data_IF_659794332579
#
_entry.id   IF_659794332579
#
_cell.length_a   1.000
_cell.length_b   1.000
_cell.length_c   1.000
_cell.angle_alpha   90.00
_cell.angle_beta   90.00
_cell.angle_gamma   90.00
#
_symmetry.space_group_name_H-M   'P 1'
#
loop_
_entity.id
_entity.type
_entity.pdbx_description
1 polymer ?
#
# COMPACT_ATOMS: atom_id res chain seq x y z
N UNK A 1 -20.00 15.21 -10.21
CA UNK A 1 -19.87 17.03 -10.11
C UNK A 1 -19.97 17.16 -8.76
N UNK A 2 -18.99 17.84 -8.12
CA UNK A 2 -18.63 18.54 -6.48
C UNK A 2 -17.58 19.44 -6.82
N UNK A 3 -17.16 20.60 -6.79
CA UNK A 3 -16.34 21.04 -7.18
C UNK A 3 -15.31 21.14 -5.40
N UNK A 4 -13.76 20.98 -5.53
CA UNK A 4 -13.51 21.27 -4.59
C UNK A 4 -13.09 22.92 -3.72
N UNK A 5 -13.79 22.49 -2.55
CA UNK A 5 -13.64 23.60 -1.61
C UNK A 5 -12.17 23.88 -1.54
N UNK A 6 -12.00 25.14 -1.49
CA UNK A 6 -10.45 26.37 -1.39
C UNK A 6 -10.82 26.47 0.08
N UNK A 7 -10.25 26.23 0.64
CA UNK A 7 -9.89 26.93 2.15
C UNK A 7 -8.67 27.59 1.92
N UNK A 8 -8.57 28.99 1.40
CA UNK A 8 -8.00 30.12 1.68
C UNK A 8 -8.88 31.46 2.05
N UNK A 9 -8.96 32.38 3.38
CA UNK A 9 -9.55 33.21 3.74
C UNK A 9 -8.76 34.40 3.16
N UNK A 10 -8.92 35.19 2.10
CA UNK A 10 -8.46 36.53 2.01
C UNK A 10 -9.55 37.50 1.66
N UNK A 11 -9.62 38.32 2.62
CA UNK A 11 -10.24 39.82 2.64
C UNK A 11 -11.47 40.15 2.11
N UNK A 12 -12.53 40.90 3.02
CA UNK A 12 -12.62 41.81 4.59
C UNK A 12 -13.68 41.47 4.80
N UNK A 13 -13.37 41.06 6.24
CA UNK A 13 -13.80 42.35 7.86
C UNK A 13 -13.09 41.91 8.82
N UNK A 14 -12.36 42.19 9.43
CA UNK A 14 -11.65 42.78 10.35
C UNK A 14 -11.76 42.17 11.94
N UNK A 15 -12.24 40.88 12.22
CA UNK A 15 -12.37 40.76 13.63
C UNK A 15 -11.18 39.54 14.36
N UNK A 16 -9.95 39.72 13.74
CA UNK A 16 -8.79 39.26 14.54
C UNK A 16 -8.25 40.34 15.57
N UNK A 17 -7.67 39.66 16.90
CA UNK A 17 -7.23 40.08 17.69
C UNK A 17 -5.90 41.64 17.53
N UNK A 18 -6.76 42.85 18.37
CA UNK A 18 -6.03 43.73 18.45
C UNK A 18 -5.57 43.44 20.19
N UNK A 19 -4.27 42.84 20.56
CA UNK A 19 -3.46 43.00 21.85
C UNK A 19 -3.68 44.44 21.90
N UNK A 20 -4.41 44.71 23.03
CA UNK A 20 -4.06 46.25 23.36
C UNK A 20 -2.89 46.40 24.18
N UNK A 21 -1.48 47.25 24.54
CA UNK A 21 -0.79 47.63 25.13
C UNK A 21 -1.30 47.87 26.30
N UNK A 22 -0.88 47.71 27.72
CA UNK A 22 -1.24 48.80 28.63
C UNK A 22 -0.67 50.09 28.91
N UNK A 23 -2.00 50.73 28.94
CA UNK A 23 -2.31 52.33 29.25
C UNK A 23 -1.24 52.59 30.71
N UNK A 24 -0.91 53.08 30.52
CA UNK A 24 -0.19 53.96 32.44
C UNK A 24 -1.31 53.99 33.38
N UNK A 25 -0.97 53.75 34.66
CA UNK A 25 -1.87 54.04 35.64
C UNK A 25 -2.36 55.51 35.86
N UNK A 26 -3.47 55.71 35.21
CA UNK A 26 -4.05 57.01 36.54
C UNK A 26 -4.80 56.59 37.93
N UNK A 27 -4.52 57.69 38.69
CA UNK A 27 -4.71 57.80 40.31
C UNK A 27 -6.23 57.59 40.39
N UNK A 28 -6.76 57.05 40.50
CA UNK A 28 -8.33 57.55 41.06
C UNK A 28 -8.85 58.38 40.98
N UNK A 29 -10.00 59.68 40.89
CA UNK A 29 -10.67 60.84 41.49
C UNK A 29 -10.73 60.36 42.62
N UNK A 30 -10.82 61.16 43.72
CA UNK A 30 -11.58 61.03 44.85
C UNK A 30 -13.12 61.40 44.38
N UNK A 31 -13.57 60.54 44.55
CA UNK A 31 -15.28 60.94 45.04
C UNK A 31 -15.50 61.62 46.34
N UNK A 32 -16.41 62.38 46.78
CA UNK A 32 -16.97 62.96 47.71
C UNK A 32 -17.82 62.34 48.89
N UNK A 33 -17.07 61.72 49.83
CA UNK A 33 -18.30 61.14 51.26
C UNK A 33 -19.43 61.94 51.01
N UNK A 34 -20.34 61.29 51.15
CA UNK A 34 -21.73 61.23 51.34
C UNK A 34 -22.83 60.34 51.00
N UNK A 35 -22.59 59.24 51.78
CA UNK A 35 -24.28 58.83 51.58
C UNK A 35 -23.99 57.52 53.50
N UNK A 36 -24.62 57.12 54.19
CA UNK A 36 -24.53 56.46 55.20
C UNK A 36 -25.23 55.43 55.23
N UNK A 37 -25.66 54.63 53.97
CA UNK A 37 -26.56 53.54 53.56
C UNK A 37 -25.67 52.67 53.74
N UNK A 38 -25.13 52.16 54.62
CA UNK A 38 -24.93 50.52 54.73
C UNK A 38 -25.26 49.56 53.86
N UNK A 39 -24.31 49.74 52.94
CA UNK A 39 -25.17 48.27 52.14
C UNK A 39 -23.88 47.40 52.60
N UNK A 40 -24.44 46.08 53.75
CA UNK A 40 -23.85 45.42 53.60
C UNK A 40 -23.06 44.62 53.03
N UNK A 41 -21.80 45.08 52.63
CA UNK A 41 -21.27 43.67 51.60
C UNK A 41 -21.09 42.65 52.52
N UNK A 42 -22.04 41.78 52.08
CA UNK A 42 -21.99 40.51 52.28
C UNK A 42 -20.32 39.82 52.16
N UNK A 43 -20.34 39.36 52.86
CA UNK A 43 -18.75 39.04 53.08
C UNK A 43 -18.78 38.06 51.44
N UNK A 44 -17.72 38.27 50.35
CA UNK A 44 -17.59 37.15 49.46
C UNK A 44 -17.21 35.97 50.07
N UNK A 45 -18.34 34.88 49.41
CA UNK A 45 -18.22 33.73 49.74
C UNK A 45 -16.70 33.28 49.44
N UNK A 46 -15.44 32.94 50.76
CA UNK A 46 -14.23 32.89 50.54
C UNK A 46 -14.48 31.20 49.50
N UNK A 47 -13.73 31.00 48.37
CA UNK A 47 -14.35 29.40 47.66
C UNK A 47 -13.49 29.19 48.74
N UNK A 48 -14.57 27.76 49.29
CA UNK A 48 -14.37 26.86 50.22
C UNK A 48 -12.90 25.84 49.26
N UNK A 49 -12.02 26.39 49.50
CA UNK A 49 -11.40 25.64 49.22
C UNK A 49 -11.10 23.96 49.27
N UNK A 50 -11.67 23.38 50.66
CA UNK A 50 -11.30 21.75 50.60
C UNK A 50 -12.56 21.34 49.64
N UNK A 51 -13.79 21.64 49.58
CA UNK A 51 -14.83 21.48 48.80
C UNK A 51 -14.01 21.97 47.05
N UNK A 52 -13.69 22.54 46.52
CA UNK A 52 -12.68 22.32 45.79
C UNK A 52 -11.80 21.39 45.21
N UNK A 53 -10.62 21.35 46.48
CA UNK A 53 -10.14 20.06 46.80
C UNK A 53 -10.53 18.80 46.37
N UNK A 54 -11.87 19.07 47.19
CA UNK A 54 -12.51 17.25 46.82
C UNK A 54 -12.66 17.20 45.32
N UNK A 55 -13.70 18.53 45.10
CA UNK A 55 -13.77 17.95 44.15
C UNK A 55 -12.47 17.66 42.26
N UNK A 56 -11.74 18.52 42.80
CA UNK A 56 -10.79 18.43 42.04
C UNK A 56 -9.97 16.85 42.04
N UNK A 57 -9.69 16.61 43.15
CA UNK A 57 -9.27 15.05 43.26
C UNK A 57 -10.56 14.09 43.03
N UNK A 58 -11.59 14.14 43.48
CA UNK A 58 -12.84 12.91 42.51
C UNK A 58 -12.82 12.90 41.24
N UNK A 59 -12.78 13.77 40.76
CA UNK A 59 -12.27 14.46 38.85
C UNK A 59 -11.67 14.33 38.41
N UNK A 60 -10.35 13.99 39.20
CA UNK A 60 -8.94 13.86 38.77
C UNK A 60 -8.80 13.55 37.46
N UNK A 61 -9.00 12.06 37.46
CA UNK A 61 -9.03 11.15 35.90
C UNK A 61 -9.10 11.82 34.88
N UNK A 62 -10.92 12.65 35.10
CA UNK A 62 -11.54 13.38 34.13
C UNK A 62 -11.00 14.53 33.29
N UNK A 63 -10.72 15.41 34.35
CA UNK A 63 -10.10 16.84 34.57
C UNK A 63 -8.30 16.71 33.75
N UNK A 64 -8.15 15.60 34.01
CA UNK A 64 -6.52 15.87 34.15
C UNK A 64 -6.06 15.79 32.60
N UNK A 65 -6.87 14.72 31.93
CA UNK A 65 -6.49 15.43 30.28
C UNK A 65 -7.32 16.04 29.60
N UNK A 66 -7.93 17.14 30.37
CA UNK A 66 -8.66 18.13 29.73
C UNK A 66 -7.93 19.58 29.04
N UNK A 67 -7.42 19.93 27.79
CA UNK A 67 -7.03 20.74 27.25
C UNK A 67 -7.24 22.06 27.29
N UNK A 68 -8.54 22.33 27.96
CA UNK A 68 -8.76 24.12 28.24
C UNK A 68 -9.50 23.91 29.21
N UNK A 69 -9.72 25.11 29.48
CA UNK A 69 -11.04 24.83 30.57
C UNK A 69 -11.89 24.99 30.57
N UNK A 70 -12.88 25.24 29.05
CA UNK A 70 -13.86 24.78 28.61
C UNK A 70 -14.72 23.52 28.44
N UNK A 71 -13.48 22.37 28.34
CA UNK A 71 -13.54 20.92 28.46
C UNK A 71 -14.02 20.79 30.09
N UNK A 72 -13.30 20.98 31.05
CA UNK A 72 -13.53 21.25 32.48
C UNK A 72 -14.91 21.53 32.32
N UNK A 73 -15.58 22.93 31.83
CA UNK A 73 -16.94 23.49 31.86
C UNK A 73 -17.92 22.25 31.91
N UNK A 74 -17.73 22.32 30.02
CA UNK A 74 -18.52 20.99 29.77
C UNK A 74 -18.43 19.60 30.04
N UNK A 75 -17.74 19.30 31.04
CA UNK A 75 -17.18 17.90 31.84
C UNK A 75 -18.41 18.67 33.29
N UNK A 76 -18.12 19.58 33.95
CA UNK A 76 -19.40 20.23 35.10
C UNK A 76 -20.41 19.98 34.38
N UNK A 77 -21.00 20.49 33.52
CA UNK A 77 -22.08 20.97 33.06
C UNK A 77 -23.03 19.42 32.80
N UNK A 78 -22.31 18.81 32.48
CA UNK A 78 -22.73 17.30 31.81
C UNK A 78 -22.91 15.86 33.46
N UNK A 79 -22.00 16.54 34.45
CA UNK A 79 -22.11 16.28 36.24
C UNK A 79 -23.45 16.63 36.55
N UNK A 80 -23.64 17.72 35.51
CA UNK A 80 -25.36 18.34 36.05
C UNK A 80 -25.24 19.59 36.86
N UNK A 81 -23.64 19.97 37.19
CA UNK A 81 -23.38 21.30 38.12
C UNK A 81 -23.98 22.36 38.12
N UNK A 82 -25.13 23.14 38.57
CA UNK A 82 -25.82 24.30 38.35
C UNK A 82 -25.58 25.39 38.86
N UNK A 83 -25.74 26.37 38.49
CA UNK A 83 -24.91 27.87 38.72
C UNK A 83 -25.60 28.31 40.58
N UNK A 84 -26.13 27.53 40.47
CA UNK A 84 -26.43 28.21 42.28
C UNK A 84 -25.98 27.03 42.85
N UNK A 85 -25.36 25.61 42.60
CA UNK A 85 -24.71 24.84 43.29
C UNK A 85 -23.21 25.24 43.60
N UNK A 86 -22.80 26.03 42.24
CA UNK A 86 -21.33 26.49 41.85
C UNK A 86 -21.05 27.82 43.45
N UNK A 87 -21.77 28.99 42.76
CA UNK A 87 -22.44 29.69 44.19
C UNK A 87 -21.89 29.32 45.44
N UNK A 88 -23.02 28.66 46.16
CA UNK A 88 -22.91 27.90 47.05
C UNK A 88 -22.15 27.54 48.10
N UNK A 89 -21.63 26.08 47.31
CA UNK A 89 -20.95 25.21 47.78
C UNK A 89 -19.25 25.20 47.34
N UNK A 90 -19.26 26.11 45.97
CA UNK A 90 -17.70 26.29 45.58
C UNK A 90 -16.96 27.24 45.87
N UNK A 91 -18.24 28.53 46.13
CA UNK A 91 -17.60 29.95 46.48
C UNK A 91 -17.46 30.74 45.03
N UNK A 92 -17.89 30.21 43.81
CA UNK A 92 -17.20 30.76 42.39
C UNK A 92 -18.19 31.60 41.81
N UNK A 93 -18.08 32.07 41.06
CA UNK A 93 -19.59 33.17 40.01
C UNK A 93 -19.97 32.52 39.70
N UNK A 94 -19.03 31.54 38.82
CA UNK A 94 -20.07 30.85 37.80
C UNK A 94 -19.29 29.54 37.14
N UNK A 95 -19.66 28.43 36.41
CA UNK A 95 -19.19 27.18 35.89
C UNK A 95 -18.06 27.50 35.54
N UNK A 96 -17.63 28.36 34.75
CA UNK A 96 -16.32 28.59 34.12
C UNK A 96 -15.39 29.02 34.95
N UNK A 97 -15.37 29.97 36.13
CA UNK A 97 -14.69 30.32 37.16
C UNK A 97 -13.87 28.97 38.14
N UNK A 98 -15.27 27.77 38.46
CA UNK A 98 -15.01 26.83 38.40
C UNK A 98 -14.15 25.96 37.87
N UNK A 99 -14.25 25.97 36.55
CA UNK A 99 -13.47 24.95 35.59
C UNK A 99 -12.21 25.31 35.70
N UNK A 100 -11.83 26.96 35.60
CA UNK A 100 -10.47 27.26 35.48
C UNK A 100 -10.08 27.26 36.82
N UNK A 101 -10.10 27.07 37.84
CA UNK A 101 -9.72 26.77 39.40
C UNK A 101 -9.20 25.46 39.16
N UNK A 102 -10.17 24.36 38.69
CA UNK A 102 -10.02 22.98 38.88
C UNK A 102 -9.04 22.30 38.00
N UNK A 103 -9.14 23.19 36.32
CA UNK A 103 -7.75 23.52 35.56
C UNK A 103 -6.62 23.68 35.62
N UNK A 104 -6.59 24.86 36.81
CA UNK A 104 -5.06 24.90 37.18
C UNK A 104 -4.22 24.20 38.47
N UNK A 105 -5.32 23.41 39.29
CA UNK A 105 -5.14 22.65 40.34
C UNK A 105 -5.00 21.30 39.93
N UNK A 106 -5.62 20.71 38.95
CA UNK A 106 -5.43 18.92 38.76
C UNK A 106 -4.12 19.12 37.88
N UNK A 107 -3.05 17.92 38.13
CA UNK A 107 -1.75 17.87 37.31
C UNK A 107 -2.86 17.43 36.01
N UNK A 108 -1.75 17.93 34.82
CA UNK A 108 -2.20 17.45 33.37
C UNK A 108 -2.00 16.47 33.27
N UNK A 109 -2.56 15.14 32.76
CA UNK A 109 -2.30 13.67 32.81
C UNK A 109 -2.63 13.93 30.82
N UNK A 110 -1.92 13.39 30.42
CA UNK A 110 -1.99 13.15 28.78
C UNK A 110 -1.94 11.46 28.87
N UNK A 111 -3.32 11.12 28.64
CA UNK A 111 -3.47 9.74 28.31
C UNK A 111 -2.42 8.95 27.39
N UNK A 112 -2.19 7.82 27.08
CA UNK A 112 -1.28 7.64 25.64
C UNK A 112 -2.93 6.66 24.66
N UNK A 113 -3.32 7.65 23.81
CA UNK A 113 -4.43 7.45 23.41
C UNK A 113 -3.88 6.04 22.77
N UNK A 114 -4.94 4.30 22.98
CA UNK A 114 -4.95 3.54 22.73
C UNK A 114 -4.73 3.32 21.32
N UNK A 115 -3.64 2.75 20.73
CA UNK A 115 -2.70 2.48 19.77
C UNK A 115 -3.55 1.86 18.85
N UNK A 116 -4.34 2.85 17.20
CA UNK A 116 -5.51 2.18 16.39
C UNK A 116 -4.76 1.09 15.61
N UNK A 117 -5.61 0.48 15.55
CA UNK A 117 -5.58 -0.63 14.73
C UNK A 117 -4.41 -0.24 13.69
N UNK A 118 -3.67 -0.86 12.97
CA UNK A 118 -3.21 -0.82 11.94
C UNK A 118 -3.77 -1.54 10.73
N UNK A 119 -3.91 -0.44 9.42
CA UNK A 119 -4.74 -0.93 8.61
C UNK A 119 -3.93 -1.26 7.81
N UNK A 120 -3.03 -1.39 7.56
CA UNK A 120 -1.86 -2.34 6.74
C UNK A 120 -1.34 -3.31 7.48
N UNK A 121 -1.94 -4.14 8.12
CA UNK A 121 -1.51 -5.35 8.42
C UNK A 121 -1.69 -6.72 7.72
N UNK A 122 -0.46 -7.16 7.31
CA UNK A 122 -0.60 -8.45 6.65
C UNK A 122 -0.94 -9.60 6.65
N UNK A 123 -1.98 -9.79 5.73
CA UNK A 123 -2.08 -11.23 5.45
C UNK A 123 -1.01 -12.10 5.42
N UNK A 124 -0.28 -12.85 6.47
CA UNK A 124 0.65 -13.09 6.08
C UNK A 124 0.50 -14.62 4.91
N UNK A 125 -0.46 -15.26 5.36
CA UNK A 125 -0.70 -16.66 4.81
C UNK A 125 -1.33 -16.53 3.49
N UNK A 126 -2.06 -15.10 2.92
CA UNK A 126 -2.13 -14.47 1.74
C UNK A 126 -0.92 -14.24 0.82
N UNK A 127 -0.05 -13.86 1.84
CA UNK A 127 0.86 -12.76 0.87
C UNK A 127 1.89 -14.37 0.37
N UNK A 128 2.26 -15.33 1.81
CA UNK A 128 3.04 -16.49 0.94
C UNK A 128 2.47 -17.21 0.05
N UNK A 129 0.86 -17.24 0.14
CA UNK A 129 0.32 -18.44 -1.09
C UNK A 129 0.60 -17.73 -2.38
N UNK A 130 0.12 -16.43 -2.38
CA UNK A 130 0.66 -15.34 -3.76
C UNK A 130 1.66 -16.03 -4.41
N UNK A 131 2.96 -15.68 -3.62
CA UNK A 131 4.40 -16.40 -3.86
C UNK A 131 4.29 -17.88 -4.64
N UNK A 132 4.29 -18.70 -3.76
CA UNK A 132 3.81 -20.21 -4.52
C UNK A 132 2.96 -19.83 -5.81
N UNK A 133 1.65 -19.15 -6.11
CA UNK A 133 0.64 -19.61 -6.79
C UNK A 133 1.69 -19.38 -8.17
N UNK A 134 2.20 -17.74 -7.81
CA UNK A 134 3.12 -17.09 -9.08
C UNK A 134 4.10 -17.88 -9.87
N UNK A 135 4.75 -19.09 -8.72
CA UNK A 135 5.88 -19.84 -8.97
C UNK A 135 5.13 -21.11 -9.73
N UNK A 136 4.10 -21.68 -9.54
CA UNK A 136 3.27 -23.34 -9.50
C UNK A 136 2.93 -23.23 -11.27
N UNK A 137 2.56 -22.42 -11.88
CA UNK A 137 2.44 -22.61 -12.89
C UNK A 137 3.26 -22.67 -13.88
N UNK A 138 4.55 -23.04 -13.68
CA UNK A 138 5.86 -23.41 -14.18
C UNK A 138 5.88 -24.96 -14.40
N UNK A 139 5.37 -25.80 -13.28
CA UNK A 139 5.27 -27.05 -13.32
C UNK A 139 4.66 -27.26 -14.69
N UNK A 140 3.62 -26.50 -15.35
CA UNK A 140 3.46 -26.71 -16.43
C UNK A 140 4.28 -26.98 -17.61
N UNK A 141 5.21 -25.57 -17.57
CA UNK A 141 6.93 -26.14 -18.74
C UNK A 141 7.37 -27.49 -18.17
N UNK A 142 7.41 -27.94 -17.04
CA UNK A 142 7.99 -29.22 -16.53
C UNK A 142 7.26 -30.76 -17.08
N UNK A 143 5.99 -30.93 -17.23
CA UNK A 143 4.91 -31.27 -17.64
C UNK A 143 5.29 -31.50 -19.32
N UNK A 144 5.24 -30.23 -19.94
CA UNK A 144 5.24 -30.47 -21.03
C UNK A 144 6.63 -30.76 -22.02
N UNK A 145 7.90 -30.55 -21.41
CA UNK A 145 8.85 -30.64 -21.77
C UNK A 145 9.39 -31.35 -22.53
N UNK A 146 9.34 -33.07 -22.39
CA UNK A 146 9.48 -33.98 -22.96
C UNK A 146 9.11 -34.02 -24.16
N UNK A 147 8.29 -33.06 -24.67
CA UNK A 147 7.20 -33.38 -25.58
C UNK A 147 7.93 -32.80 -26.96
N UNK A 148 9.08 -32.43 -26.95
CA UNK A 148 9.98 -32.02 -27.78
C UNK A 148 10.10 -30.33 -28.67
N UNK A 149 9.01 -29.79 -27.96
CA UNK A 149 8.59 -28.45 -28.51
C UNK A 149 9.00 -27.15 -27.77
N UNK A 150 9.67 -27.55 -26.66
CA UNK A 150 9.58 -26.08 -25.80
C UNK A 150 10.57 -25.61 -25.63
N UNK A 151 11.33 -25.65 -26.65
CA UNK A 151 12.61 -24.91 -27.41
C UNK A 151 12.29 -24.09 -28.28
N UNK A 152 11.87 -24.41 -29.49
CA UNK A 152 10.51 -23.94 -30.80
C UNK A 152 9.82 -22.69 -30.11
N UNK A 153 8.99 -23.08 -29.06
CA UNK A 153 8.15 -22.43 -28.62
C UNK A 153 8.26 -21.23 -27.76
N UNK A 154 9.72 -21.38 -27.35
CA UNK A 154 9.96 -20.26 -26.31
C UNK A 154 10.16 -18.92 -26.67
N UNK A 155 10.40 -18.71 -28.10
CA UNK A 155 10.53 -17.33 -28.10
C UNK A 155 8.64 -16.74 -28.62
N UNK A 156 7.85 -17.45 -28.52
CA UNK A 156 6.42 -16.83 -29.03
C UNK A 156 5.33 -17.01 -27.28
N UNK A 157 6.31 -17.97 -26.80
CA UNK A 157 5.41 -17.78 -25.02
C UNK A 157 6.38 -16.61 -23.85
N UNK A 158 7.18 -16.65 -24.63
CA UNK A 158 7.99 -15.65 -24.05
C UNK A 158 7.49 -13.94 -24.45
N UNK A 159 7.11 -13.69 -25.55
CA UNK A 159 6.73 -13.08 -25.67
C UNK A 159 5.33 -12.29 -25.78
N UNK A 160 4.60 -13.43 -25.54
CA UNK A 160 3.02 -13.37 -24.87
C UNK A 160 3.11 -13.22 -23.67
N UNK A 161 4.10 -13.91 -22.55
CA UNK A 161 4.10 -13.71 -21.16
C UNK A 161 4.37 -12.57 -21.10
N UNK A 162 5.44 -11.74 -21.92
CA UNK A 162 5.89 -10.23 -21.32
C UNK A 162 5.09 -9.22 -21.64
N UNK A 163 3.79 -9.34 -22.79
CA UNK A 163 2.71 -8.67 -22.91
C UNK A 163 1.37 -9.27 -21.42
N UNK A 164 1.28 -10.06 -21.44
CA UNK A 164 0.21 -10.58 -20.40
C UNK A 164 0.83 -10.00 -18.92
N UNK A 165 2.29 -10.04 -18.97
CA UNK A 165 2.59 -9.32 -17.52
C UNK A 165 2.05 -7.55 -17.38
N UNK A 166 2.63 -6.78 -18.76
CA UNK A 166 2.46 -5.79 -18.73
C UNK A 166 1.17 -5.45 -18.56
N UNK A 167 0.50 -6.28 -19.40
CA UNK A 167 -1.30 -5.97 -19.36
C UNK A 167 -1.93 -6.04 -18.22
N UNK A 168 -1.34 -7.52 -17.56
CA UNK A 168 -1.74 -7.34 -16.24
C UNK A 168 -1.73 -6.26 -15.03
N UNK A 169 -0.78 -5.77 -14.83
CA UNK A 169 -0.10 -4.67 -14.14
C UNK A 169 -0.83 -3.62 -14.41
N UNK A 170 -1.05 -2.98 -15.65
CA UNK A 170 -2.37 -2.03 -16.03
C UNK A 170 -3.37 -2.24 -15.48
N UNK A 171 -3.60 -3.61 -15.60
CA UNK A 171 -5.39 -3.88 -15.76
C UNK A 171 -5.66 -4.06 -13.82
N UNK A 172 -4.70 -4.41 -13.41
CA UNK A 172 -4.38 -5.12 -11.92
C UNK A 172 -4.30 -3.57 -11.36
N UNK A 173 -4.02 -2.33 -11.34
CA UNK A 173 -4.15 -1.18 -10.33
C UNK A 173 -5.79 -0.71 -11.44
N UNK A 174 -6.20 -0.80 -12.78
CA UNK A 174 -7.51 -0.31 -12.91
C UNK A 174 -8.33 -0.82 -12.37
N UNK A 175 -8.19 -2.42 -11.81
CA UNK A 175 -9.38 -3.05 -11.35
C UNK A 175 -9.23 -2.67 -9.84
N UNK A 176 -8.57 -2.77 -8.93
CA UNK A 176 -8.58 -2.05 -7.69
C UNK A 176 -9.24 -0.47 -7.43
N UNK A 177 -8.77 0.23 -8.49
CA UNK A 177 -9.41 1.79 -8.65
C UNK A 177 -10.80 1.20 -8.53
N UNK A 178 -11.38 0.39 -9.37
CA UNK A 178 -12.62 0.26 -9.91
C UNK A 178 -13.49 -0.96 -8.50
N UNK A 179 -12.44 -1.75 -7.51
CA UNK A 179 -13.14 -2.33 -6.62
C UNK A 179 -13.59 -1.00 -5.63
N UNK A 180 -12.82 0.27 -5.03
CA UNK A 180 -13.04 1.58 -4.90
C UNK A 180 -14.60 2.12 -4.65
N UNK A 181 -14.92 1.37 -6.11
CA UNK A 181 -16.07 2.31 -6.50
C UNK A 181 -17.12 1.05 -6.60
N UNK A 182 -17.03 -0.23 -6.86
CA UNK A 182 -17.74 -0.77 -6.89
C UNK A 182 -17.59 -2.64 -7.17
N UNK A 183 -17.87 -3.65 -6.72
CA UNK A 183 -17.78 -4.96 -7.23
C UNK A 183 -17.72 -5.39 -8.39
N UNK A 184 -19.77 -4.85 -9.15
CA UNK A 184 -19.42 -5.00 -10.11
C UNK A 184 -18.85 -4.29 -11.05
N UNK A 185 -18.70 -3.25 -11.11
CA UNK A 185 -17.38 -2.46 -11.98
C UNK A 185 -16.37 -2.80 -12.27
N UNK A 186 -15.59 -3.11 -10.70
CA UNK A 186 -14.30 -4.08 -11.26
C UNK A 186 -14.27 -5.38 -12.12
N UNK A 187 -15.60 -6.01 -11.64
CA UNK A 187 -16.08 -7.44 -12.71
C UNK A 187 -15.99 -7.03 -14.22
N UNK A 188 -16.85 -6.13 -14.55
CA UNK A 188 -16.69 -5.17 -15.88
C UNK A 188 -15.33 -5.24 -16.27
N UNK A 189 -14.33 -4.47 -15.11
CA UNK A 189 -13.32 -3.89 -15.74
C UNK A 189 -12.03 -4.97 -16.27
N UNK A 190 -12.68 -6.25 -15.19
CA UNK A 190 -11.38 -7.92 -15.30
C UNK A 190 -12.42 -8.35 -16.92
N UNK A 191 -12.85 -8.64 -17.20
CA UNK A 191 -13.52 -9.42 -17.99
C UNK A 191 -13.26 -8.60 -19.39
N UNK A 192 -13.44 -7.31 -19.71
CA UNK A 192 -12.94 -6.73 -21.12
C UNK A 192 -11.64 -6.60 -20.99
N UNK A 193 -10.70 -6.69 -19.64
CA UNK A 193 -9.73 -6.05 -20.17
C UNK A 193 -9.00 -7.25 -19.98
N UNK A 194 -9.12 -8.65 -19.32
CA UNK A 194 -8.95 -9.65 -19.41
C UNK A 194 -8.79 -10.62 -21.15
N UNK A 195 -10.01 -10.35 -21.16
CA UNK A 195 -10.13 -10.68 -22.95
C UNK A 195 -9.71 -9.94 -23.56
N UNK A 196 -9.16 -9.07 -23.76
CA UNK A 196 -8.60 -8.03 -24.65
C UNK A 196 -7.23 -8.38 -24.53
N UNK A 197 -6.47 -8.10 -23.15
CA UNK A 197 -5.25 -8.86 -22.75
C UNK A 197 -4.63 -10.01 -23.10
N UNK A 198 -5.55 -10.97 -23.21
CA UNK A 198 -5.12 -12.45 -23.78
C UNK A 198 -5.01 -12.45 -25.18
N UNK A 199 -6.23 -11.54 -25.82
CA UNK A 199 -6.27 -11.59 -27.08
C UNK A 199 -4.84 -10.42 -27.96
N UNK A 200 -4.12 -9.66 -26.94
CA UNK A 200 -3.51 -9.26 -27.59
C UNK A 200 -1.74 -10.16 -27.07
N UNK A 201 -2.12 -10.45 -26.06
CA UNK A 201 -0.38 -11.79 -25.75
C UNK A 201 -0.39 -13.16 -26.77
N UNK A 202 -1.78 -13.22 -27.23
CA UNK A 202 -1.95 -14.42 -28.26
C UNK A 202 -1.75 -13.86 -29.87
N UNK A 203 -1.67 -12.64 -29.96
CA UNK A 203 -1.73 -12.49 -31.29
C UNK A 203 0.19 -11.71 -31.36
N UNK A 204 0.56 -11.26 -30.04
CA UNK A 204 1.82 -11.54 -30.20
C UNK A 204 2.68 -12.18 -30.14
N UNK A 205 2.19 -14.21 -29.44
CA UNK A 205 2.83 -14.97 -29.42
C UNK A 205 2.52 -15.53 -31.08
N UNK A 206 1.61 -15.50 -31.86
CA UNK A 206 1.16 -16.02 -33.23
C UNK A 206 1.85 -14.88 -34.01
N UNK A 207 2.42 -14.11 -34.15
CA UNK A 207 2.97 -13.30 -34.84
C UNK A 207 4.45 -13.11 -34.49
N UNK A 208 5.14 -13.82 -33.60
CA UNK A 208 6.30 -14.60 -33.79
C UNK A 208 6.60 -15.66 -33.94
N UNK A 209 5.51 -16.71 -33.75
CA UNK A 209 5.93 -18.15 -34.09
C UNK A 209 5.38 -18.52 -35.69
N UNK A 210 4.88 -17.17 -36.54
CA UNK A 210 4.26 -17.31 -37.72
C UNK A 210 2.84 -18.26 -38.01
N UNK A 211 2.37 -18.88 -36.67
CA UNK A 211 1.25 -19.44 -36.78
C UNK A 211 1.21 -21.02 -36.32
N UNK A 212 -0.04 -21.43 -36.74
CA UNK A 212 -0.01 -23.16 -36.19
C UNK A 212 -0.05 -23.75 -34.07
N UNK A 213 0.66 -24.96 -34.04
CA UNK A 213 0.71 -25.23 -33.01
C UNK A 213 0.93 -24.12 -31.49
N UNK A 214 2.25 -23.77 -31.69
CA UNK A 214 2.66 -22.27 -30.97
C UNK A 214 1.41 -21.36 -30.65
N UNK A 215 0.95 -20.95 -31.28
CA UNK A 215 -0.41 -20.08 -31.66
C UNK A 215 -1.36 -20.60 -30.49
N UNK A 216 -1.58 -21.56 -30.47
CA UNK A 216 -2.92 -22.57 -29.38
C UNK A 216 -1.95 -22.93 -27.89
N UNK A 217 -0.86 -22.46 -27.64
CA UNK A 217 0.16 -22.70 -26.83
C UNK A 217 0.03 -21.27 -25.72
N UNK A 218 0.26 -20.24 -26.90
CA UNK A 218 0.32 -18.87 -26.10
C UNK A 218 -1.43 -18.22 -26.28
N UNK A 219 -2.06 -18.81 -26.67
CA UNK A 219 -3.49 -18.29 -26.72
C UNK A 219 -3.95 -19.62 -25.29
N UNK A 220 -3.55 -20.40 -24.65
CA UNK A 220 -3.39 -21.17 -23.15
C UNK A 220 -3.06 -20.70 -22.18
N UNK A 221 -1.46 -19.89 -22.79
CA UNK A 221 -1.08 -19.72 -21.78
C UNK A 221 -1.19 -18.03 -21.38
N UNK A 222 -2.40 -16.87 -22.75
CA UNK A 222 -2.56 -15.92 -22.19
C UNK A 222 -3.55 -15.81 -21.63
N UNK A 223 -4.75 -16.70 -21.92
CA UNK A 223 -6.03 -17.17 -21.23
C UNK A 223 -6.08 -17.54 -19.63
N UNK A 224 -4.99 -18.30 -19.14
CA UNK A 224 -4.75 -18.73 -18.04
C UNK A 224 -4.11 -17.13 -17.09
N UNK A 225 -2.58 -16.65 -17.49
CA UNK A 225 -2.64 -15.68 -17.12
C UNK A 225 -3.60 -14.55 -16.68
N UNK A 226 -4.77 -14.24 -17.89
CA UNK A 226 -5.83 -13.26 -17.81
C UNK A 226 -6.85 -13.62 -16.78
N UNK A 227 -6.77 -14.71 -16.45
CA UNK A 227 -8.00 -15.83 -15.12
C UNK A 227 -7.68 -15.89 -13.97
N UNK A 228 -6.27 -15.98 -13.89
CA UNK A 228 -5.30 -16.24 -12.47
C UNK A 228 -4.91 -14.55 -12.27
N UNK A 229 -5.10 -13.50 -12.74
CA UNK A 229 -4.90 -11.95 -12.66
C UNK A 229 -6.20 -11.64 -12.18
N UNK A 230 -7.54 -12.10 -12.88
CA UNK A 230 -8.71 -11.66 -12.12
C UNK A 230 -9.36 -12.53 -11.07
N UNK A 231 -8.69 -13.51 -10.83
CA UNK A 231 -8.93 -14.64 -9.26
C UNK A 231 -8.31 -13.93 -8.15
N UNK A 232 -6.88 -13.26 -8.84
CA UNK A 232 -5.87 -12.54 -7.72
C UNK A 232 -6.46 -11.43 -7.47
N UNK A 233 -6.76 -10.50 -8.06
CA UNK A 233 -7.34 -9.36 -7.95
C UNK A 233 -8.79 -9.25 -7.17
N UNK A 234 -9.81 -10.27 -7.27
CA UNK A 234 -10.93 -10.20 -6.70
C UNK A 234 -10.24 -11.37 -5.13
N UNK A 235 -9.05 -11.60 -5.03
CA UNK A 235 -8.68 -12.20 -3.28
C UNK A 235 -9.47 -13.53 -3.90
N UNK A 236 -8.88 -14.23 -4.36
CA UNK A 236 -9.69 -16.09 -4.73
C UNK A 236 -8.28 -16.46 -4.63
N UNK A 237 -7.01 -16.35 -3.83
CA UNK A 237 -6.26 -17.48 -3.84
C UNK A 237 -6.09 -18.76 -3.66
N UNK A 238 -7.19 -19.06 -2.72
CA UNK A 238 -7.23 -20.24 -2.66
C UNK A 238 -7.95 -21.18 -3.51
N UNK A 239 -9.18 -20.70 -4.38
CA UNK A 239 -9.74 -20.99 -5.66
C UNK A 239 -8.57 -21.48 -6.56
N UNK A 240 -7.85 -20.33 -7.00
CA UNK A 240 -6.50 -20.65 -7.61
C UNK A 240 -5.82 -21.30 -7.20
N UNK A 241 -5.49 -21.92 -6.07
CA UNK A 241 -4.50 -23.26 -6.06
C UNK A 241 -5.48 -24.36 -5.98
N UNK A 242 -6.82 -24.71 -5.74
CA UNK A 242 -7.62 -25.49 -6.41
C UNK A 242 -7.60 -25.80 -7.74
N UNK A 243 -7.67 -24.95 -8.02
CA UNK A 243 -7.77 -24.86 -10.06
C UNK A 243 -6.42 -25.88 -10.00
N UNK A 244 -5.55 -25.11 -9.80
CA UNK A 244 -3.55 -25.82 -10.08
C UNK A 244 -3.75 -27.09 -9.61
N UNK A 245 -4.13 -27.56 -8.88
CA UNK A 245 -3.70 -28.96 -8.06
C UNK A 245 -3.51 -29.94 -9.19
N UNK A 246 -3.98 -29.97 -10.46
CA UNK A 246 -3.95 -31.27 -11.28
C UNK A 246 -2.17 -30.85 -11.59
N UNK A 247 -1.62 -29.27 -11.75
CA UNK A 247 -0.16 -29.31 -12.13
C UNK A 247 0.63 -29.96 -10.76
N UNK A 248 0.20 -29.71 -9.64
CA UNK A 248 0.89 -30.40 -8.34
C UNK A 248 1.17 -32.20 -8.33
N UNK A 249 0.08 -32.24 -8.69
CA UNK A 249 -0.21 -34.13 -8.86
C UNK A 249 0.42 -34.59 -9.68
N UNK A 250 0.51 -33.68 -10.84
CA UNK A 250 1.26 -34.52 -12.38
C UNK A 250 3.04 -34.15 -11.87
N UNK A 251 2.93 -33.09 -11.75
CA UNK A 251 4.72 -32.81 -11.26
C UNK A 251 5.78 -33.50 -9.71
N UNK A 252 4.97 -33.27 -8.59
CA UNK A 252 5.37 -34.31 -7.95
C UNK A 252 5.70 -35.72 -8.20
N UNK A 253 4.97 -36.82 -8.90
CA UNK A 253 6.11 -38.08 -9.18
C UNK A 253 6.88 -37.86 -10.22
N UNK A 254 7.20 -36.88 -10.88
CA UNK A 254 8.23 -37.07 -11.94
C UNK A 254 9.64 -37.25 -11.80
N UNK A 255 9.76 -37.40 -10.29
CA UNK A 255 11.71 -37.94 -9.82
C UNK A 255 11.37 -39.58 -9.60
N UNK A 256 10.00 -39.82 -10.31
CA UNK A 256 9.96 -41.86 -9.65
C UNK A 256 9.32 -42.17 -10.48
N UNK A 257 8.16 -41.71 -11.76
CA UNK A 257 7.40 -42.43 -12.26
C UNK A 257 7.25 -41.07 -13.51
N UNK A 258 7.52 -42.01 -15.12
CA UNK A 258 7.52 -40.90 -16.17
C UNK A 258 5.70 -41.10 -16.73
N UNK A 259 5.08 -39.98 -16.66
CA UNK A 259 3.56 -39.87 -16.85
C UNK A 259 3.47 -40.20 -18.63
N UNK A 260 2.92 -41.00 -19.39
CA UNK A 260 2.23 -41.05 -20.67
C UNK A 260 1.88 -39.04 -21.24
N UNK A 261 2.07 -39.42 -22.36
CA UNK A 261 2.18 -37.61 -23.32
C UNK A 261 0.69 -37.46 -22.91
N UNK A 262 -0.19 -38.32 -22.74
CA UNK A 262 -1.90 -37.66 -22.32
C UNK A 262 -1.62 -37.01 -21.17
N UNK A 263 -1.06 -37.71 -20.10
CA UNK A 263 -1.16 -37.16 -18.77
C UNK A 263 -0.38 -35.41 -18.74
N UNK A 264 0.59 -35.67 -19.11
CA UNK A 264 1.69 -34.63 -19.88
C UNK A 264 0.79 -33.66 -20.14
N UNK A 265 -0.02 -33.67 -20.95
CA UNK A 265 -0.76 -32.34 -21.75
C UNK A 265 -2.36 -32.05 -21.05
N UNK A 266 -2.82 -33.43 -20.73
CA UNK A 266 -4.27 -33.42 -20.03
C UNK A 266 -4.04 -33.04 -18.71
N UNK A 267 -3.07 -32.99 -18.02
CA UNK A 267 -2.69 -32.24 -16.90
C UNK A 267 -2.76 -30.48 -16.43
N UNK A 268 -1.87 -29.83 -17.31
CA UNK A 268 -2.19 -28.31 -17.94
C UNK A 268 -3.36 -27.81 -18.49
N UNK A 269 -3.77 -28.82 -19.80
CA UNK A 269 -5.13 -28.42 -19.92
C UNK A 269 -6.18 -28.65 -18.70
N UNK A 270 -6.33 -29.23 -18.18
CA UNK A 270 -7.37 -29.33 -17.23
C UNK A 270 -6.58 -28.28 -15.76
N UNK A 271 -5.76 -27.94 -15.70
CA UNK A 271 -5.41 -26.87 -14.50
C UNK A 271 -6.23 -25.19 -15.49
N UNK A 272 -5.80 -25.39 -17.18
CA UNK A 272 -6.14 -24.28 -17.74
C UNK A 272 -7.90 -24.12 -17.68
N UNK A 273 -8.32 -25.43 -17.56
CA UNK A 273 -10.18 -25.30 -17.67
C UNK A 273 -10.30 -25.41 -16.35
N UNK A 274 -9.72 -25.60 -15.46
CA UNK A 274 -10.32 -25.30 -13.71
C UNK A 274 -10.02 -23.81 -13.39
N UNK A 275 -9.15 -23.24 -13.79
CA UNK A 275 -8.58 -21.58 -13.75
C UNK A 275 -9.63 -20.84 -14.59
N UNK A 276 -10.09 -21.42 -16.07
CA UNK A 276 -11.21 -20.28 -16.53
C UNK A 276 -12.71 -20.67 -15.71
N UNK A 277 -13.07 -21.57 -15.34
CA UNK A 277 -14.02 -22.32 -15.15
C UNK A 277 -14.46 -21.36 -13.72
N UNK A 278 -13.35 -21.61 -13.03
CA UNK A 278 -13.20 -20.56 -11.24
C UNK A 278 -13.48 -18.88 -12.05
N UNK A 279 -12.48 -18.51 -12.43
CA UNK A 279 -12.26 -17.33 -13.03
C UNK A 279 -14.13 -16.65 -13.28
N UNK A 280 -14.42 -17.41 -14.36
CA UNK A 280 -16.42 -17.31 -14.82
C UNK A 280 -16.85 -17.69 -13.87
N UNK A 281 -16.91 -17.98 -12.71
CA UNK A 281 -18.15 -18.52 -11.83
C UNK A 281 -17.83 -17.26 -10.50
N UNK A 282 -16.63 -16.48 -10.34
CA UNK A 282 -16.47 -15.74 -9.74
C UNK A 282 -16.73 -14.12 -10.30
N UNK A 283 -16.43 -14.39 -11.60
CA UNK A 283 -16.82 -12.78 -12.12
C UNK A 283 -18.33 -13.03 -12.36
N UNK A 284 -19.04 -13.72 -12.42
CA UNK A 284 -20.26 -13.91 -12.72
C UNK A 284 -21.46 -13.54 -11.72
N UNK A 285 -20.74 -13.87 -10.22
CA UNK A 285 -20.73 -13.47 -9.17
C UNK A 285 -20.78 -12.00 -8.67
N UNK A 286 -19.40 -11.84 -9.22
CA UNK A 286 -19.37 -9.94 -9.06
C UNK A 286 -20.26 -9.27 -10.07
N UNK A 287 -20.59 -9.70 -10.85
CA UNK A 287 -21.08 -9.04 -12.49
C UNK A 287 -22.75 -8.93 -11.55
N UNK A 288 -22.97 -10.26 -10.99
CA UNK A 288 -24.75 -9.89 -10.58
C UNK A 288 -25.11 -9.55 -9.36
N UNK A 289 -23.91 -7.91 -8.90
CA UNK A 289 -23.98 -7.47 -8.05
C UNK A 289 -24.91 -6.08 -8.44
N UNK A 290 -25.39 -4.94 -7.73
CA UNK A 290 -25.84 -3.98 -8.12
C UNK A 290 -24.81 -3.12 -8.69
N UNK A 291 -24.95 -2.44 -9.52
CA UNK A 291 -24.04 -1.54 -10.25
C UNK A 291 -24.03 -0.24 -9.39
N UNK A 292 -22.65 0.45 -8.89
CA UNK A 292 -23.48 1.77 -7.95
C UNK A 292 -23.14 2.85 -9.03
N UNK A 293 -24.63 3.75 -8.43
CA UNK A 293 -24.80 4.93 -9.23
C UNK A 293 -23.95 5.93 -9.27
N UNK A 294 -23.31 6.77 -10.43
CA UNK A 294 -22.81 6.94 -10.73
C UNK A 294 -21.01 7.29 -10.70
N UNK A 295 -20.54 6.49 -10.99
CA UNK A 295 -19.33 5.82 -10.73
C UNK A 295 -18.82 6.42 -12.19
N UNK A 296 -17.54 7.53 -11.62
CA UNK A 296 -16.65 7.59 -13.18
C UNK A 296 -15.52 6.40 -13.28
N UNK A 297 -15.75 5.99 -14.48
CA UNK A 297 -14.21 5.26 -14.79
C UNK A 297 -12.64 5.93 -14.68
N UNK A 298 -11.66 5.23 -14.39
CA UNK A 298 -10.81 5.91 -13.95
C UNK A 298 -10.23 6.32 -15.67
N UNK A 299 -9.62 7.39 -15.89
CA UNK A 299 -8.89 7.96 -17.28
C UNK A 299 -7.97 6.64 -17.75
N UNK A 300 -7.70 6.56 -18.64
CA UNK A 300 -7.02 5.24 -19.25
C UNK A 300 -5.10 5.53 -18.90
N UNK A 301 -4.94 6.92 -18.88
CA UNK A 301 -3.23 7.33 -19.03
C UNK A 301 -2.79 7.01 -17.15
N UNK A 302 -3.72 7.17 -16.54
CA UNK A 302 -3.14 6.90 -14.94
C UNK A 302 -3.06 5.19 -14.83
N UNK A 303 -3.54 4.54 -15.60
CA UNK A 303 -2.74 2.95 -15.52
C UNK A 303 -1.33 2.74 -16.27
N UNK A 304 -1.17 3.46 -17.28
CA UNK A 304 0.09 3.27 -18.28
C UNK A 304 0.71 2.86 -17.58
N UNK A 305 1.86 3.65 -16.47
CA UNK A 305 2.82 3.42 -15.98
C UNK A 305 3.02 2.48 -15.10
N UNK A 306 2.07 2.06 -14.59
CA UNK A 306 2.08 -0.07 -14.51
C UNK A 306 2.13 -0.73 -15.12
N UNK A 307 1.76 -0.66 -16.11
CA UNK A 307 1.75 -1.52 -17.50
C UNK A 307 3.28 -1.16 -18.16
N UNK A 308 3.78 -0.35 -18.12
CA UNK A 308 5.63 -0.05 -18.63
C UNK A 308 6.17 -0.36 -17.91
N UNK A 309 5.66 -0.40 -16.30
CA UNK A 309 6.39 -1.15 -15.44
C UNK A 309 6.89 -2.60 -15.36
N UNK A 310 5.29 -2.99 -15.60
CA UNK A 310 5.40 -4.58 -15.87
C UNK A 310 5.79 -4.79 -17.00
N UNK A 311 6.21 -4.66 -18.38
CA UNK A 311 7.20 -4.63 -19.63
C UNK A 311 8.34 -4.35 -18.81
N UNK A 312 8.73 -3.65 -18.29
CA UNK A 312 9.99 -3.37 -17.85
C UNK A 312 10.46 -4.87 -16.96
N UNK A 313 9.82 -4.69 -15.97
CA UNK A 313 10.10 -5.80 -14.51
C UNK A 313 10.16 -7.46 -15.82
N UNK A 314 9.52 -7.53 -16.69
CA UNK A 314 9.38 -8.59 -17.64
C UNK A 314 10.54 -9.24 -18.12
N UNK A 315 10.91 -7.72 -18.85
CA UNK A 315 11.83 -7.37 -19.63
C UNK A 315 13.59 -7.94 -18.78
N UNK A 316 13.48 -7.47 -17.69
CA UNK A 316 14.54 -7.63 -16.90
C UNK A 316 14.83 -8.99 -16.13
N UNK A 317 13.64 -9.59 -15.69
CA UNK A 317 13.53 -11.23 -15.17
C UNK A 317 13.94 -11.54 -16.79
N UNK A 318 13.53 -11.54 -17.85
CA UNK A 318 13.57 -12.21 -19.10
C UNK A 318 15.06 -12.02 -19.16
N UNK A 319 15.52 -11.04 -19.21
CA UNK A 319 17.41 -10.87 -19.39
C UNK A 319 18.18 -11.74 -18.25
N UNK A 320 17.87 -11.96 -17.11
CA UNK A 320 18.60 -12.80 -15.93
C UNK A 320 18.21 -14.40 -16.68
N UNK A 321 16.98 -14.31 -16.48
CA UNK A 321 16.25 -15.91 -16.59
C UNK A 321 16.89 -17.00 -17.94
N UNK A 322 17.64 -15.77 -19.28
CA UNK A 322 18.48 -16.32 -20.44
C UNK A 322 19.39 -16.98 -19.70
N UNK A 323 20.01 -16.25 -19.00
CA UNK A 323 21.87 -17.09 -17.87
C UNK A 323 21.16 -17.33 -17.11
N UNK A 324 20.51 -17.36 -16.06
CA UNK A 324 19.74 -17.92 -14.81
C UNK A 324 19.01 -18.98 -14.62
N UNK A 325 18.19 -19.80 -15.53
CA UNK A 325 16.53 -19.42 -15.26
C UNK A 325 16.11 -20.31 -14.04
N UNK A 326 16.99 -20.86 -13.35
CA UNK A 326 16.81 -21.44 -11.58
C UNK A 326 16.49 -20.12 -11.01
N UNK A 327 17.14 -18.84 -11.00
CA UNK A 327 17.04 -17.54 -10.36
C UNK A 327 15.76 -16.68 -10.45
N UNK A 328 15.08 -16.92 -11.66
CA UNK A 328 13.61 -16.64 -11.75
C UNK A 328 12.70 -16.97 -10.97
N UNK A 329 12.83 -18.18 -11.04
CA UNK A 329 11.90 -19.53 -10.10
C UNK A 329 12.15 -18.92 -8.59
N UNK A 330 13.41 -18.82 -7.53
CA UNK A 330 13.56 -17.72 -6.60
C UNK A 330 12.58 -16.49 -6.56
N UNK A 331 13.25 -15.81 -7.82
CA UNK A 331 12.71 -14.06 -7.48
C UNK A 331 11.08 -14.23 -7.50
N UNK A 332 10.59 -15.33 -8.70
CA UNK A 332 9.39 -15.56 -8.75
C UNK A 332 8.07 -15.92 -7.18
N UNK A 333 9.20 -16.75 -6.46
CA UNK A 333 8.56 -16.99 -5.01
C UNK A 333 8.77 -16.31 -3.93
N UNK A 334 9.80 -15.34 -4.08
CA UNK A 334 10.19 -14.02 -3.49
C UNK A 334 9.12 -13.26 -2.89
N UNK A 335 8.46 -13.38 -4.64
CA UNK A 335 7.49 -12.08 -4.38
C UNK A 335 6.28 -11.75 -3.36
N UNK A 336 5.85 -13.38 -2.84
CA UNK A 336 5.67 -13.61 -1.39
C UNK A 336 5.37 -12.95 -0.04
N UNK A 337 7.01 -12.87 0.17
CA UNK A 337 7.50 -12.18 0.99
C UNK A 337 7.95 -11.00 0.78
N UNK A 338 8.13 -10.79 -0.55
CA UNK A 338 8.49 -8.79 -1.01
C UNK A 338 6.74 -8.42 -0.65
N UNK A 339 5.38 -8.72 -0.94
CA UNK A 339 4.70 -8.01 -0.49
C UNK A 339 4.02 -8.17 0.55
N UNK A 340 4.86 -8.82 1.50
CA UNK A 340 4.18 -8.74 2.95
C UNK A 340 5.04 -8.15 3.25
N UNK A 341 6.87 -7.86 3.15
CA UNK A 341 7.17 -6.20 3.26
C UNK A 341 6.67 -5.00 3.21
N UNK A 342 5.86 -5.21 1.70
CA UNK A 342 5.81 -3.74 1.53
C UNK A 342 4.47 -3.38 2.65
N UNK A 343 3.30 -4.48 3.07
CA UNK A 343 2.51 -3.98 3.83
C UNK A 343 3.13 -3.38 5.22
N UNK A 344 3.81 -4.59 5.33
CA UNK A 344 5.02 -3.73 6.81
C UNK A 344 5.59 -2.73 7.21
N UNK A 345 6.43 -1.91 5.41
CA UNK A 345 6.65 -1.26 5.22
C UNK A 345 5.71 -0.23 5.90
N UNK A 346 4.54 -0.02 4.75
CA UNK A 346 3.24 0.76 5.02
C UNK A 346 2.76 1.17 6.72
N UNK A 347 2.97 -0.04 6.96
CA UNK A 347 2.22 -0.08 8.84
C UNK A 347 3.55 0.65 9.72
N UNK A 348 4.45 0.31 9.51
CA UNK A 348 5.85 0.68 10.38
C UNK A 348 5.64 2.31 9.68
N UNK A 349 5.72 3.02 8.81
CA UNK A 349 5.60 4.57 8.56
C UNK A 349 4.25 4.84 8.99
N UNK A 350 3.43 4.51 9.06
CA UNK A 350 2.09 4.59 9.94
C UNK A 350 2.55 5.15 11.19
N UNK A 351 2.90 4.10 11.68
CA UNK A 351 3.30 3.80 13.15
C UNK A 351 4.92 5.16 13.69
N UNK A 352 5.63 5.07 12.69
CA UNK A 352 6.41 6.00 13.03
C UNK A 352 6.32 7.26 12.40
N UNK A 353 4.89 8.20 12.11
CA UNK A 353 4.09 9.17 11.78
C UNK A 353 3.85 9.82 13.23
N UNK A 354 3.19 8.90 13.68
CA UNK A 354 2.66 8.86 14.68
C UNK A 354 3.30 9.16 16.28
N UNK A 355 4.77 8.28 15.91
CA UNK A 355 5.81 8.71 16.93
C UNK A 355 6.89 9.70 16.63
N UNK A 356 6.90 10.37 15.72
CA UNK A 356 8.14 10.92 15.32
C UNK A 356 7.42 12.86 15.59
N UNK A 357 8.12 13.70 16.41
CA UNK A 357 7.29 15.20 16.11
C UNK A 357 7.83 15.92 15.34
N UNK A 358 9.33 15.43 14.37
CA UNK A 358 9.99 16.45 13.25
C UNK A 358 9.95 15.30 12.37
N UNK A 359 10.08 16.35 10.86
CA UNK A 359 9.99 15.81 9.71
C UNK A 359 11.50 15.32 9.05
N UNK A 360 12.51 15.57 10.26
CA UNK A 360 13.93 14.77 10.13
C UNK A 360 13.90 13.30 11.21
N UNK A 361 12.84 13.68 11.97
CA UNK A 361 13.33 12.41 12.42
C UNK A 361 12.09 11.29 11.76
N UNK A 362 11.23 12.10 11.16
CA UNK A 362 10.69 11.16 10.30
C UNK A 362 11.52 10.33 9.52
N UNK A 363 11.73 11.14 8.58
CA UNK A 363 12.56 10.84 7.40
C UNK A 363 13.96 9.90 7.99
N UNK A 364 14.67 10.02 8.82
CA UNK A 364 15.81 9.12 9.52
C UNK A 364 15.08 8.08 9.74
N UNK A 365 13.38 7.90 10.18
CA UNK A 365 12.86 6.38 10.99
C UNK A 365 12.32 5.81 9.76
N UNK A 366 12.18 6.28 8.68
CA UNK A 366 11.48 5.87 7.39
C UNK A 366 12.45 5.42 6.59
N UNK A 367 13.95 6.33 6.52
CA UNK A 367 14.94 5.62 5.66
C UNK A 367 15.86 4.20 6.29
N UNK A 368 15.71 4.33 8.00
CA UNK A 368 15.78 2.96 8.48
C UNK A 368 14.99 1.88 8.55
N UNK A 369 13.67 1.96 8.27
CA UNK A 369 12.53 1.15 7.78
C UNK A 369 12.88 0.52 6.90
N UNK A 370 13.32 1.24 5.68
CA UNK A 370 13.75 0.70 4.36
C UNK A 370 14.66 0.45 3.88
N UNK A 371 15.92 0.64 5.02
CA UNK A 371 16.96 -0.11 4.92
C UNK A 371 16.89 -1.47 5.71
N UNK A 372 15.67 -1.78 6.65
CA UNK A 372 15.67 -2.65 8.02
C UNK A 372 15.03 -3.83 6.45
N UNK A 373 13.85 -3.31 5.99
CA UNK A 373 13.03 -4.21 4.77
C UNK A 373 13.44 -4.42 3.68
N UNK A 374 14.55 -3.91 2.96
CA UNK A 374 15.33 -3.98 1.97
C UNK A 374 16.41 -5.09 2.21
N UNK A 375 16.82 -4.76 3.70
CA UNK A 375 17.82 -6.18 4.38
C UNK A 375 17.00 -7.54 4.41
N UNK A 376 15.75 -7.13 5.22
CA UNK A 376 15.36 -9.08 5.44
C UNK A 376 14.77 -8.91 4.00
N UNK A 377 14.56 -8.42 3.03
CA UNK A 377 13.78 -9.18 1.67
C UNK A 377 15.30 -9.76 0.72
N UNK A 378 16.68 -8.96 1.09
CA UNK A 378 17.81 -9.40 -0.07
C UNK A 378 18.41 -10.73 0.83
N UNK A 379 18.39 -10.86 1.88
CA UNK A 379 19.25 -11.65 2.93
C UNK A 379 18.93 -13.16 2.54
N UNK A 380 17.81 -13.91 2.50
CA UNK A 380 17.59 -14.83 2.11
C UNK A 380 17.85 -15.20 0.72
N UNK A 381 18.15 -14.12 -0.49
CA UNK A 381 17.73 -13.91 -1.78
C UNK A 381 19.77 -14.47 -2.17
N UNK A 382 20.40 -14.10 -0.97
CA UNK A 382 21.83 -14.41 -1.11
C UNK A 382 22.24 -15.97 -1.31
N UNK A 383 21.48 -16.65 -0.08
CA UNK A 383 21.70 -17.90 -0.42
C UNK A 383 21.46 -19.08 -1.65
N UNK A 384 20.36 -18.38 -2.13
CA UNK A 384 19.13 -18.86 -2.88
C UNK A 384 20.03 -18.33 -4.12
N UNK A 385 20.68 -17.33 -4.55
CA UNK A 385 21.43 -17.14 -5.71
C UNK A 385 22.12 -18.19 -5.96
N UNK A 386 23.48 -18.26 -4.59
CA UNK A 386 24.44 -19.61 -4.73
C UNK A 386 23.58 -20.83 -5.08
N UNK A 387 22.98 -21.15 -4.45
CA UNK A 387 22.32 -22.36 -4.44
C UNK A 387 22.15 -22.90 -6.20
N UNK A 388 21.06 -21.30 -6.84
CA UNK A 388 20.85 -21.46 -8.20
C UNK A 388 22.48 -21.44 -9.20
N UNK A 389 23.71 -21.22 -8.39
CA UNK A 389 24.51 -20.53 -9.38
C UNK A 389 24.32 -19.58 -10.03
N UNK A 390 23.36 -18.67 -9.96
CA UNK A 390 23.51 -17.48 -10.20
C UNK A 390 24.44 -16.01 -9.99
N UNK A 391 24.52 -15.52 -10.48
CA UNK A 391 25.80 -13.94 -9.50
C UNK A 391 24.97 -13.53 -8.33
N UNK A 392 25.04 -13.30 -7.48
CA UNK A 392 24.44 -12.72 -6.28
C UNK A 392 24.48 -11.46 -6.28
N UNK A 393 25.30 -10.93 -6.80
CA UNK A 393 25.49 -9.28 -7.47
C UNK A 393 23.85 -8.59 -8.16
N UNK A 394 23.62 -9.51 -9.45
CA UNK A 394 22.52 -9.21 -10.28
C UNK A 394 21.49 -9.62 -9.83
N UNK A 395 21.13 -10.76 -8.90
CA UNK A 395 20.00 -10.85 -8.33
C UNK A 395 19.32 -10.39 -7.28
N UNK A 396 20.88 -10.01 -6.32
CA UNK A 396 19.59 -9.04 -5.34
C UNK A 396 19.56 -7.35 -6.03
N UNK A 397 20.29 -6.82 -6.81
CA UNK A 397 20.36 -5.26 -7.52
C UNK A 397 19.22 -5.67 -7.94
N UNK A 398 18.80 -6.76 -9.19
CA UNK A 398 17.14 -6.97 -9.76
C UNK A 398 16.04 -6.97 -8.78
N UNK A 399 16.36 -8.02 -8.03
CA UNK A 399 15.36 -7.94 -6.63
C UNK A 399 15.10 -6.22 -5.74
N UNK A 400 15.90 -5.58 -5.81
CA UNK A 400 16.10 -4.99 -4.84
C UNK A 400 15.62 -3.41 -6.17
N UNK A 401 15.67 -3.50 -7.09
CA UNK A 401 15.22 -2.98 -8.08
C UNK A 401 13.55 -2.62 -8.50
N UNK A 402 12.97 -4.33 -8.48
CA UNK A 402 11.97 -4.19 -8.23
C UNK A 402 11.23 -4.59 -7.35
N UNK A 403 11.10 -4.64 -6.19
CA UNK A 403 10.66 -4.04 -4.85
C UNK A 403 10.64 -2.82 -4.42
N UNK A 404 11.86 -1.86 -4.96
CA UNK A 404 11.76 -0.46 -4.54
C UNK A 404 10.42 0.31 -5.72
N UNK A 405 10.61 -0.07 -6.76
CA UNK A 405 9.55 0.35 -7.56
C UNK A 405 8.36 0.15 -7.63
N UNK A 406 8.15 -1.46 -7.04
CA UNK A 406 6.49 -1.74 -6.42
C UNK A 406 6.33 -0.70 -5.15
N UNK A 407 7.32 -0.48 -4.12
CA UNK A 407 6.90 0.22 -3.20
C UNK A 407 6.88 1.58 -3.13
N UNK A 408 7.28 2.23 -4.76
CA UNK A 408 6.90 3.67 -4.67
C UNK A 408 5.67 3.56 -5.48
N UNK A 409 5.04 2.92 -6.62
CA UNK A 409 3.68 2.25 -6.85
C UNK A 409 3.09 2.31 -6.12
N UNK A 410 2.74 1.44 -4.91
CA UNK A 410 1.98 1.31 -3.63
C UNK A 410 1.97 2.67 -3.13
N UNK A 411 2.61 3.72 -3.02
CA UNK A 411 2.24 5.03 -2.74
C UNK A 411 1.92 5.63 -3.89
N UNK A 412 1.46 5.29 -4.86
CA UNK A 412 0.78 6.04 -6.06
C UNK A 412 1.60 7.07 -6.86
N UNK A 413 3.50 6.22 -6.42
CA UNK A 413 4.41 7.16 -7.53
C UNK A 413 5.16 6.31 -8.52
N UNK A 414 3.86 6.41 -9.65
CA UNK A 414 4.41 5.51 -10.54
C UNK A 414 4.95 5.93 -11.86
N UNK A 415 5.14 7.08 -11.91
CA UNK A 415 5.70 7.39 -13.62
C UNK A 415 7.57 7.55 -13.15
N UNK A 416 8.10 8.28 -11.88
CA UNK A 416 9.28 7.98 -11.77
C UNK A 416 9.70 6.36 -11.90
N UNK A 417 9.04 5.08 -10.87
CA UNK A 417 9.39 4.09 -10.84
C UNK A 417 9.56 3.22 -12.03
N UNK A 418 8.31 3.38 -12.99
CA UNK A 418 8.19 2.85 -14.49
C UNK A 418 9.06 3.69 -15.34
N UNK A 419 9.27 5.10 -15.20
CA UNK A 419 10.51 5.08 -16.28
C UNK A 419 12.25 5.02 -16.06
N UNK A 420 12.29 4.77 -14.76
CA UNK A 420 13.58 4.27 -14.00
C UNK A 420 13.81 2.44 -14.74
N UNK A 421 12.61 2.04 -14.06
CA UNK A 421 12.68 0.40 -14.65
C UNK A 421 12.75 0.54 -15.92
N UNK A 422 12.10 1.40 -16.87
CA UNK A 422 12.36 0.76 -18.31
C UNK A 422 13.24 1.76 -19.00
N UNK A 423 14.21 2.13 -18.18
CA UNK A 423 15.95 3.00 -18.96
C UNK A 423 16.55 1.85 -18.49
N UNK A 424 16.54 0.95 -17.69
CA UNK A 424 17.27 -0.08 -16.93
C UNK A 424 17.25 -1.28 -17.88
N UNK A 425 15.95 -1.74 -18.25
CA UNK A 425 15.52 -2.91 -19.05
C UNK A 425 15.89 -2.11 -20.69
N UNK A 426 15.70 -0.95 -21.03
CA UNK A 426 16.32 -1.00 -22.25
C UNK A 426 17.85 -0.71 -22.59
N UNK A 427 17.74 0.11 -21.58
CA UNK A 427 19.96 -0.51 -21.63
C UNK A 427 20.59 -1.76 -21.44
N UNK A 428 19.94 -2.62 -20.78
CA UNK A 428 20.46 -3.53 -20.62
C UNK A 428 20.11 -4.58 -21.76
N UNK A 429 18.84 -4.38 -22.15
CA UNK A 429 18.24 -4.99 -23.55
C UNK A 429 18.74 -4.75 -24.90
N UNK A 430 19.42 -3.46 -24.98
CA UNK A 430 20.29 -2.96 -26.02
C UNK A 430 21.52 -3.44 -25.81
N UNK A 431 22.04 -3.57 -24.89
CA UNK A 431 23.65 -3.66 -25.02
C UNK A 431 23.76 -5.63 -25.21
N UNK A 432 22.52 -6.01 -24.54
CA UNK A 432 22.63 -7.87 -24.62
C UNK A 432 22.65 -7.33 -26.19
N UNK A 433 21.37 -7.16 -26.78
CA UNK A 433 20.87 -7.63 -28.06
C UNK A 433 22.55 -6.87 -29.38
N UNK A 434 23.02 -6.09 -29.15
CA UNK A 434 23.71 -5.69 -29.78
C UNK A 434 25.52 -5.97 -29.59
N UNK A 435 25.47 -7.20 -28.60
CA UNK A 435 26.75 -8.14 -28.05
C UNK A 435 27.60 -7.10 -27.75
N UNK A 436 27.33 -5.49 -26.77
CA UNK A 436 28.06 -4.41 -26.52
C UNK A 436 28.80 -5.10 -25.35
N UNK A 437 30.79 -5.04 -25.14
CA UNK A 437 30.69 -4.84 -24.09
C UNK A 437 30.40 -3.36 -22.62
N UNK A 438 30.40 -4.15 -21.55
CA UNK A 438 30.67 -5.62 -21.01
C UNK A 438 29.49 -6.44 -20.90
N UNK A 439 28.92 -7.15 -21.59
CA UNK A 439 27.97 -8.16 -21.94
C UNK A 439 26.76 -9.27 -20.61
N UNK A 440 28.38 -9.24 -19.88
CA UNK A 440 27.66 -10.02 -18.29
C UNK A 440 26.96 -8.76 -17.73
N UNK A 441 27.81 -8.25 -17.01
CA UNK A 441 27.64 -7.07 -16.05
C UNK A 441 27.00 -5.80 -16.25
N UNK A 442 26.40 -5.89 -17.60
CA UNK A 442 25.23 -4.72 -18.22
C UNK A 442 24.21 -5.05 -17.09
N UNK A 443 23.44 -5.76 -16.33
CA UNK A 443 22.47 -6.27 -16.02
C UNK A 443 22.20 -5.67 -14.49
N UNK A 444 23.37 -6.04 -13.79
CA UNK A 444 23.78 -5.57 -12.57
C UNK A 444 24.09 -3.87 -12.22
N UNK A 445 24.96 -3.61 -13.34
CA UNK A 445 24.98 -1.99 -13.50
C UNK A 445 24.02 -1.43 -13.87
N UNK A 446 23.17 -2.02 -14.91
CA UNK A 446 22.12 -1.16 -14.89
C UNK A 446 20.60 -0.77 -14.09
N UNK A 447 20.95 -2.40 -13.13
CA UNK A 447 20.03 -2.55 -12.22
C UNK A 447 20.19 -1.71 -10.47
N UNK A 448 21.93 -1.80 -10.63
CA UNK A 448 22.19 -0.80 -9.60
C UNK A 448 22.20 0.58 -9.91
N UNK A 449 22.47 0.89 -11.21
CA UNK A 449 21.97 2.53 -11.24
C UNK A 449 20.55 3.13 -10.63
N UNK A 450 19.44 1.61 -10.96
CA UNK A 450 17.65 2.22 -10.93
C UNK A 450 18.22 1.91 -9.63
N UNK A 451 18.49 0.68 -8.62
CA UNK A 451 18.31 1.25 -7.60
C UNK A 451 18.45 2.32 -6.42
N UNK A 452 19.80 2.77 -6.85
CA UNK A 452 20.32 4.01 -6.46
C UNK A 452 19.27 5.22 -6.76
N UNK A 453 18.97 5.04 -7.78
CA UNK A 453 17.60 6.25 -8.28
C UNK A 453 16.41 6.41 -7.56
N UNK A 454 15.93 4.93 -7.79
CA UNK A 454 14.61 4.58 -6.86
C UNK A 454 14.81 4.83 -5.28
N UNK A 455 16.09 4.76 -4.70
CA UNK A 455 16.31 5.01 -3.58
C UNK A 455 16.24 6.11 -3.22
N UNK A 456 16.83 7.61 -4.54
CA UNK A 456 16.50 8.53 -3.94
C UNK A 456 15.16 9.00 -4.40
N UNK A 457 14.25 8.52 -4.49
CA UNK A 457 12.95 8.82 -5.33
C UNK A 457 11.99 8.33 -3.81
N UNK A 458 12.48 7.66 -3.18
CA UNK A 458 11.86 6.69 -1.96
C UNK A 458 12.09 7.73 -0.68
N UNK A 459 13.35 8.35 -0.69
CA UNK A 459 14.02 9.38 0.48
C UNK A 459 13.36 10.30 0.40
N UNK A 460 13.69 10.61 -1.11
CA UNK A 460 12.65 12.60 -1.23
C UNK A 460 11.57 12.69 -1.24
N UNK A 461 10.60 11.24 -1.66
CA UNK A 461 8.85 11.53 -1.52
C UNK A 461 8.48 11.06 -0.32
N UNK A 462 8.71 9.53 -0.08
CA UNK A 462 8.38 9.06 1.03
C UNK A 462 8.67 9.13 2.27
N UNK A 463 9.94 10.11 2.52
CA UNK A 463 10.13 10.85 3.94
C UNK A 463 9.66 12.05 4.32
N UNK A 464 8.70 12.35 3.09
CA UNK A 464 7.37 13.61 3.57
C UNK A 464 6.19 12.71 4.43
N UNK A 465 5.75 13.68 5.34
CA UNK A 465 5.09 13.24 6.56
C UNK A 465 3.64 13.03 5.26
N UNK A 466 3.48 14.13 4.48
CA UNK A 466 2.11 14.05 4.10
C UNK A 466 1.69 13.12 2.83
N UNK A 467 2.79 11.99 2.53
CA UNK A 467 2.22 11.13 1.87
C UNK A 467 1.83 10.00 2.85
N UNK A 468 2.01 9.90 3.87
CA UNK A 468 1.48 9.14 4.51
C UNK A 468 0.19 9.07 5.58
N UNK A 469 -0.31 10.76 5.63
CA UNK A 469 -1.90 10.70 6.24
C UNK A 469 -2.61 11.03 5.27
#
# INVERSE_FOLDING_TARGET
>A
MSGPMALEPGGAEQHTLALRPPAALRPPRALPDDDPTLVVRLPRPVPDQEEVDRLAADLADRIGPAVHPYEVAALLEAEGLSADAVRQRYGHPNLFSLASALYERVPRTFPELAAAPDPWRPDTARCLLRGVLFALPGLAYLLAAPLGQAARYAPALIAAGVVSWAWGQALGHRAHLRLAAGRHEAGRTLLTGAALGASLATATGAAVAGGGPVTLAAAAQSLYLAAASALLVLARERLLLAALTPLIAGAAPLPWWEPGPVLRLGLPLLALAATLAAAGWVLRGVLGTPPAPGTRRPPLPVSLPYGLFGLAAASLVLLEGRQHPYAVIVLTVSMGPAEWLLYRYRGWSVAALRATATPAAFLLRSAGLLGLCLFAYLLPLTPAALLTGADPAALLLLAATLWTALLLQAFGVAWPSALICLTAAGCAALVTLLRLPPGPAVLPLCCGAAVLCLSVCVLGLLGRPSVHA
#
